data_IF_279943398878
#
_entry.id   IF_279943398878
#
_cell.length_a   1.000
_cell.length_b   1.000
_cell.length_c   1.000
_cell.angle_alpha   90.00
_cell.angle_beta   90.00
_cell.angle_gamma   90.00
#
_symmetry.space_group_name_H-M   'P 1'
#
loop_
_entity.id
_entity.type
_entity.pdbx_description
1 polymer ?
#
# COMPACT_ATOMS: atom_id res chain seq x y z
N UNK A 1 3.26 -1.12 -21.61
CA UNK A 1 3.37 -0.79 -19.87
C UNK A 1 2.20 -0.53 -19.47
N UNK A 2 1.55 -0.65 -19.62
CA UNK A 2 0.10 0.87 -19.43
C UNK A 2 -1.25 -0.03 -18.56
N UNK A 3 -1.19 -1.03 -18.70
CA UNK A 3 -2.62 -2.02 -18.30
C UNK A 3 -2.33 -1.95 -16.72
N UNK A 4 -0.97 -2.32 -16.29
CA UNK A 4 -0.82 -2.24 -14.86
C UNK A 4 -0.82 -1.11 -14.05
N UNK A 5 -0.75 0.66 -14.56
CA UNK A 5 -0.71 1.29 -13.71
C UNK A 5 -2.16 2.16 -13.55
N UNK A 6 -3.06 1.71 -14.30
CA UNK A 6 -4.58 2.13 -13.98
C UNK A 6 -5.35 1.27 -13.11
N UNK A 7 -5.12 0.21 -13.05
CA UNK A 7 -5.18 -0.64 -11.56
C UNK A 7 -4.91 -0.29 -10.20
N UNK A 8 -3.47 0.10 -9.96
CA UNK A 8 -2.45 0.31 -9.38
C UNK A 8 -2.91 1.83 -8.98
N UNK A 9 -3.15 3.03 -9.75
CA UNK A 9 -3.45 4.21 -9.79
C UNK A 9 -4.92 4.54 -10.27
N UNK A 10 -6.04 3.84 -9.97
CA UNK A 10 -6.79 3.95 -11.13
C UNK A 10 -7.61 5.99 -10.22
N UNK A 11 -7.20 6.56 -11.58
CA UNK A 11 -7.10 8.08 -12.04
C UNK A 11 -8.85 8.42 -11.01
N UNK A 12 -9.71 8.05 -11.08
CA UNK A 12 -10.94 8.92 -10.31
C UNK A 12 -11.16 8.30 -8.51
N UNK A 13 -9.75 7.61 -8.52
CA UNK A 13 -9.79 7.26 -6.68
C UNK A 13 -8.85 8.27 -5.97
N UNK A 14 -7.71 9.20 -7.15
CA UNK A 14 -6.57 9.37 -6.64
C UNK A 14 -6.84 11.10 -5.94
N UNK A 15 -6.46 11.05 -4.96
CA UNK A 15 -6.27 13.06 -4.21
C UNK A 15 -4.75 13.11 -4.27
N UNK A 16 -4.39 14.46 -3.89
CA UNK A 16 -3.00 15.16 -3.94
C UNK A 16 -2.72 14.07 -2.99
N UNK A 17 -3.26 13.42 -2.21
CA UNK A 17 -2.06 12.48 -1.04
C UNK A 17 -1.32 11.50 -1.74
N UNK A 18 -2.25 10.70 -2.70
CA UNK A 18 -1.45 9.40 -2.78
C UNK A 18 -0.93 9.72 -4.26
N UNK A 19 -1.07 11.60 -5.01
CA UNK A 19 -0.29 11.47 -5.94
C UNK A 19 1.08 11.88 -5.08
N UNK A 20 1.26 12.42 -4.14
CA UNK A 20 2.38 12.83 -3.48
C UNK A 20 3.14 11.26 -3.12
N UNK A 21 2.51 10.37 -2.39
CA UNK A 21 2.98 8.99 -2.14
C UNK A 21 3.64 8.18 -3.57
N UNK A 22 2.96 8.78 -4.59
CA UNK A 22 3.90 8.06 -6.01
C UNK A 22 4.99 8.81 -6.33
N UNK A 23 5.05 10.17 -6.43
CA UNK A 23 6.14 10.77 -6.72
C UNK A 23 7.07 11.19 -6.25
N UNK A 24 6.79 11.31 -4.27
CA UNK A 24 7.57 11.34 -3.67
C UNK A 24 8.37 10.67 -2.53
N UNK A 25 7.68 9.23 -2.64
CA UNK A 25 7.89 7.92 -1.65
C UNK A 25 7.78 6.42 -1.76
N UNK A 26 7.80 6.71 -3.67
CA UNK A 26 8.84 5.78 -4.37
C UNK A 26 7.12 4.55 -4.75
N UNK A 27 6.07 4.69 -3.67
CA UNK A 27 4.95 3.32 -3.79
C UNK A 27 4.41 3.60 -5.68
N UNK A 28 4.51 2.37 -6.07
CA UNK A 28 3.92 2.02 -7.44
C UNK A 28 2.59 1.41 -7.40
N UNK A 29 1.68 1.55 -6.31
CA UNK A 29 0.43 1.61 -6.21
C UNK A 29 0.49 2.66 -4.65
N UNK A 30 -1.40 2.96 -4.76
CA UNK A 30 -1.63 4.00 -3.76
C UNK A 30 -3.27 3.82 -4.19
N UNK A 31 -3.79 4.11 -2.75
CA UNK A 31 -5.02 4.50 -2.57
C UNK A 31 -5.64 4.93 -1.37
N UNK A 32 -6.72 4.97 -1.71
CA UNK A 32 -7.32 5.31 -0.12
C UNK A 32 -8.69 4.75 0.09
N UNK A 33 -8.71 4.30 0.75
CA UNK A 33 -10.20 3.50 1.53
C UNK A 33 -10.95 4.04 1.93
N UNK A 34 -12.18 3.65 1.46
CA UNK A 34 -13.64 4.02 2.47
C UNK A 34 -13.88 4.64 3.57
N UNK A 35 -12.57 4.28 4.54
CA UNK A 35 -12.82 4.99 6.12
C UNK A 35 -11.83 6.38 5.76
N UNK A 36 -11.02 6.16 4.55
CA UNK A 36 -10.02 7.19 4.25
C UNK A 36 -8.73 6.55 5.07
N UNK A 37 -8.75 5.94 5.00
CA UNK A 37 -7.06 5.34 5.62
C UNK A 37 -6.47 5.21 4.08
N UNK A 38 -4.68 5.59 4.28
CA UNK A 38 -4.06 5.64 2.77
C UNK A 38 -3.73 3.87 3.47
N UNK A 39 -3.35 3.40 1.72
CA UNK A 39 -2.76 2.44 1.56
C UNK A 39 -1.96 2.45 0.45
N UNK A 40 -0.47 1.78 0.05
CA UNK A 40 0.49 1.97 -0.88
C UNK A 40 0.87 0.51 -1.19
N UNK A 41 1.59 0.21 -2.39
CA UNK A 41 2.08 -1.01 -2.60
C UNK A 41 3.73 -0.31 -3.00
N UNK A 42 4.47 -1.13 -2.41
CA UNK A 42 5.78 -0.38 -2.58
C UNK A 42 6.59 -1.64 -3.26
N UNK A 43 7.58 -1.28 -3.98
CA UNK A 43 8.73 -2.66 -4.27
C UNK A 43 9.93 -2.76 -3.53
N UNK A 44 10.37 -4.02 -2.81
CA UNK A 44 11.35 -3.58 -2.17
C UNK A 44 12.36 -4.34 -3.19
N UNK A 45 13.59 -4.60 -2.54
CA UNK A 45 14.68 -5.35 -3.34
C UNK A 45 14.77 -6.65 -3.93
N UNK A 46 13.84 -7.62 -3.22
CA UNK A 46 13.23 -8.63 -4.04
C UNK A 46 11.82 -9.06 -3.28
N UNK A 47 10.92 -8.06 -2.91
CA UNK A 47 9.99 -8.63 -2.67
C UNK A 47 9.03 -6.96 -3.38
N UNK A 48 7.55 -7.54 -3.11
CA UNK A 48 6.85 -6.15 -3.00
C UNK A 48 5.71 -6.51 -1.83
N UNK A 49 5.32 -5.10 -1.43
CA UNK A 49 4.78 -4.51 -0.28
C UNK A 49 3.62 -3.98 0.10
N UNK A 50 2.48 -4.46 0.68
CA UNK A 50 1.45 -3.42 1.10
C UNK A 50 1.79 -2.67 2.29
N UNK A 51 1.56 -1.49 2.46
CA UNK A 51 1.76 -0.27 3.03
C UNK A 51 0.75 0.17 3.75
N UNK A 52 -0.03 -0.33 4.58
CA UNK A 52 -1.12 0.18 5.61
C UNK A 52 -1.33 1.03 6.85
N UNK A 53 -1.73 2.22 6.21
CA UNK A 53 -1.63 3.18 7.74
C UNK A 53 -1.12 4.46 6.91
N UNK A 54 -0.67 4.68 5.76
CA UNK A 54 0.11 5.53 5.22
C UNK A 54 -0.30 7.35 5.89
N UNK A 55 0.63 7.66 6.13
CA UNK A 55 0.26 9.50 6.56
C UNK A 55 1.32 10.05 6.29
N UNK A 56 1.36 11.30 6.34
CA UNK A 56 2.54 11.94 5.54
C UNK A 56 3.65 12.08 6.65
N UNK A 57 3.67 11.81 7.78
CA UNK A 57 4.96 11.61 9.05
C UNK A 57 5.06 10.27 8.91
N UNK A 58 4.22 9.37 9.01
CA UNK A 58 4.54 7.48 8.80
C UNK A 58 4.36 6.96 7.49
N UNK A 59 5.26 6.42 6.81
CA UNK A 59 5.63 5.84 5.61
C UNK A 59 4.47 4.35 5.91
N UNK A 60 4.47 3.58 6.56
CA UNK A 60 3.12 2.73 6.97
C UNK A 60 3.40 2.40 8.78
N UNK A 61 1.73 2.27 9.34
CA UNK A 61 1.43 1.60 10.49
C UNK A 61 1.62 0.07 10.31
N UNK A 62 1.27 -0.55 9.32
CA UNK A 62 1.78 -2.47 9.06
C UNK A 62 2.06 -2.81 7.53
N UNK A 63 3.15 -3.40 7.61
CA UNK A 63 3.74 -3.62 6.36
C UNK A 63 4.00 -4.88 6.35
N UNK A 64 3.02 -5.50 5.19
CA UNK A 64 3.11 -7.14 4.53
C UNK A 64 3.82 -7.21 3.35
N UNK A 65 5.19 -7.44 3.40
CA UNK A 65 5.78 -8.23 2.61
C UNK A 65 5.37 -10.11 1.69
N UNK A 66 5.18 -9.70 0.59
CA UNK A 66 4.88 -10.65 -0.54
C UNK A 66 6.00 -11.51 -1.48
N UNK A 67 6.18 -12.54 -1.33
CA UNK A 67 7.43 -12.74 -2.52
C UNK A 67 7.22 -13.17 -4.26
N UNK A 68 5.90 -13.26 -4.40
CA UNK A 68 5.46 -12.74 -5.55
C UNK A 68 4.17 -11.60 -5.74
N UNK A 69 4.74 -10.60 -6.88
CA UNK A 69 3.53 -9.52 -7.01
C UNK A 69 2.05 -9.71 -7.40
N UNK A 70 1.60 -10.89 -7.96
CA UNK A 70 0.11 -10.93 -8.30
C UNK A 70 -0.43 -11.64 -7.12
N UNK A 71 -0.21 -12.27 -5.99
CA UNK A 71 -0.79 -12.09 -4.82
C UNK A 71 -0.89 -10.64 -4.19
N UNK A 72 0.38 -9.86 -3.94
CA UNK A 72 0.74 -8.77 -3.43
C UNK A 72 -0.75 -8.13 -4.21
N UNK A 73 -0.70 -7.70 -5.52
CA UNK A 73 -1.45 -6.64 -6.49
C UNK A 73 -2.96 -7.30 -6.28
N UNK A 74 -3.07 -8.84 -6.13
CA UNK A 74 -4.55 -8.81 -5.55
C UNK A 74 -5.41 -8.58 -4.20
N UNK A 75 -4.43 -9.01 -3.62
CA UNK A 75 -4.64 -8.52 -2.02
C UNK A 75 -4.87 -6.55 -2.32
N UNK A 76 -3.85 -6.07 -2.22
CA UNK A 76 -3.60 -4.67 -2.52
C UNK A 76 -5.09 -3.82 -2.98
N UNK A 77 -5.83 -4.88 -3.88
CA UNK A 77 -7.12 -4.39 -4.78
C UNK A 77 -8.31 -5.04 -3.73
N UNK A 78 -8.44 -6.33 -2.95
CA UNK A 78 -9.25 -6.62 -2.45
C UNK A 78 -9.87 -6.02 -1.12
N UNK A 79 -8.24 -5.29 -0.36
CA UNK A 79 -8.48 -4.87 0.35
C UNK A 79 -9.94 -3.38 0.83
N UNK A 80 -10.53 -3.20 1.99
CA UNK A 80 -11.51 -2.24 1.83
C UNK A 80 -11.65 -1.38 3.12
N UNK A 81 -10.90 -2.03 4.11
CA UNK A 81 -10.66 -1.31 5.70
C UNK A 81 -9.32 -1.98 6.11
N UNK A 82 -8.28 -1.08 6.70
CA UNK A 82 -7.27 -1.37 7.49
C UNK A 82 -7.26 -2.51 8.30
N UNK A 83 -8.80 -3.08 8.91
CA UNK A 83 -8.82 -3.90 9.46
C UNK A 83 -8.62 -5.40 8.77
N UNK A 84 -8.68 -5.26 7.60
CA UNK A 84 -8.87 -6.81 6.39
C UNK A 84 -7.95 -7.55 6.90
N UNK A 85 -7.87 -8.93 6.86
CA UNK A 85 -6.95 -9.95 7.12
C UNK A 85 -6.63 -9.85 5.86
N UNK A 86 -5.43 -9.51 5.75
CA UNK A 86 -4.14 -10.13 4.59
C UNK A 86 -3.26 -11.19 4.68
N UNK A 87 -3.77 -12.17 3.29
CA UNK A 87 -3.35 -13.30 3.66
C UNK A 87 -1.86 -13.66 2.55
N UNK A 88 -1.22 -14.84 2.95
CA UNK A 88 0.04 -14.83 1.74
C UNK A 88 1.36 -14.06 1.91
N UNK A 89 1.43 -13.18 3.15
CA UNK A 89 2.31 -12.52 3.35
C UNK A 89 3.55 -13.16 3.49
N UNK A 90 4.71 -13.63 3.37
CA UNK A 90 6.39 -13.88 3.65
C UNK A 90 6.97 -13.43 4.84
N UNK A 91 6.33 -11.86 4.93
CA UNK A 91 7.06 -11.22 6.26
C UNK A 91 6.24 -10.38 6.66
N UNK A 92 6.37 -9.54 7.88
CA UNK A 92 5.18 -8.71 8.28
C UNK A 92 6.24 -7.75 9.14
N UNK A 93 5.76 -6.15 9.40
CA UNK A 93 6.11 -5.42 10.15
C UNK A 93 5.60 -4.43 10.88
N UNK A 94 4.86 -4.87 12.08
CA UNK A 94 3.82 -3.46 12.42
C UNK A 94 5.50 -2.41 12.89
N UNK A 95 4.56 -0.99 12.43
CA UNK A 95 5.78 -0.04 12.66
C UNK A 95 5.32 0.32 14.62
N UNK A 96 6.75 0.12 14.94
CA UNK A 96 6.16 0.28 16.70
C UNK A 96 5.62 1.85 16.61
N UNK A 97 4.79 1.58 17.28
CA UNK A 97 4.01 3.08 18.20
C UNK A 97 5.12 3.32 18.88
N UNK A 98 5.75 4.69 18.71
CA UNK A 98 6.05 5.47 19.78
C UNK A 98 5.14 5.68 20.40
N UNK A 99 5.04 5.35 21.81
CA UNK A 99 3.87 5.92 22.78
C UNK A 99 4.68 7.67 22.89
N UNK A 100 4.18 8.39 22.19
CA UNK A 100 4.51 9.53 22.69
C UNK A 100 4.03 9.80 24.24
#
# INVERSE_FOLDING_TARGET
>A
MEATDDFLFPEGEQDDFTRVMRNEHEYVGARRLPDGTYIGLQRLMFTLAICVGVTETSPFKRRYCFEDAPSCITQFLLLSSPSDEITGWIATRPKHEVDE
#
